data_IF_046493256492
#
_entry.id   IF_046493256492
#
_cell.length_a   1.000
_cell.length_b   1.000
_cell.length_c   1.000
_cell.angle_alpha   90.00
_cell.angle_beta   90.00
_cell.angle_gamma   90.00
#
_symmetry.space_group_name_H-M   'P 1'
#
loop_
_entity.id
_entity.type
_entity.pdbx_description
1 polymer ?
#
# COMPACT_ATOMS: atom_id res chain seq x y z
N UNK A 1 -27.88 -8.23 6.17
CA UNK A 1 -28.22 -6.78 5.39
C UNK A 1 -30.16 -6.69 5.74
N UNK A 2 -30.75 -7.58 4.84
CA UNK A 2 -32.16 -8.07 5.45
C UNK A 2 -33.09 -7.83 6.86
N UNK A 3 -32.52 -8.48 7.67
CA UNK A 3 -32.79 -8.03 8.93
C UNK A 3 -32.50 -6.50 9.93
N UNK A 4 -31.52 -5.51 9.33
CA UNK A 4 -31.49 -4.80 9.53
C UNK A 4 -32.08 -3.70 8.80
N UNK A 5 -32.10 -4.07 7.83
CA UNK A 5 -33.48 -3.43 7.27
C UNK A 5 -34.63 -2.61 7.62
N UNK A 6 -34.97 -4.50 8.03
CA UNK A 6 -36.36 -4.49 8.46
C UNK A 6 -36.49 -3.74 9.75
N UNK A 7 -35.60 -3.91 10.83
CA UNK A 7 -35.62 -3.41 12.24
C UNK A 7 -35.27 -1.98 12.26
N UNK A 8 -34.19 -1.32 11.20
CA UNK A 8 -33.99 0.00 10.75
C UNK A 8 -35.43 1.07 10.51
N UNK A 9 -36.53 0.12 9.79
CA UNK A 9 -37.49 0.76 9.21
C UNK A 9 -38.92 0.82 10.36
N UNK A 10 -38.86 -0.62 11.37
CA UNK A 10 -39.79 -0.72 12.30
C UNK A 10 -39.40 0.14 13.27
N UNK A 11 -38.37 0.23 13.60
CA UNK A 11 -37.86 1.14 14.71
C UNK A 11 -37.24 2.49 14.92
N UNK A 12 -36.91 2.90 13.57
CA UNK A 12 -36.50 3.96 13.29
C UNK A 12 -37.26 5.05 12.14
N UNK A 13 -37.41 4.43 11.30
CA UNK A 13 -38.40 4.65 9.97
C UNK A 13 -37.75 5.12 8.89
N UNK A 14 -36.77 4.38 9.08
CA UNK A 14 -35.42 4.93 7.86
C UNK A 14 -34.91 3.89 7.93
N UNK A 15 -33.87 3.71 6.52
CA UNK A 15 -32.97 2.95 6.13
C UNK A 15 -31.48 2.99 6.95
N UNK A 16 -30.99 1.97 7.62
CA UNK A 16 -29.78 1.95 8.72
C UNK A 16 -28.45 2.45 7.74
N UNK A 17 -27.95 2.32 6.61
CA UNK A 17 -27.23 2.44 5.88
C UNK A 17 -27.63 2.98 4.38
N UNK A 18 -26.54 4.08 3.22
CA UNK A 18 -27.03 4.30 2.19
C UNK A 18 -25.98 3.00 0.97
N UNK A 19 -25.12 2.58 1.81
CA UNK A 19 -24.38 1.78 0.72
C UNK A 19 -24.09 -0.02 1.31
N UNK A 20 -24.30 -0.98 0.49
CA UNK A 20 -24.31 -2.18 1.02
C UNK A 20 -22.60 -2.84 0.41
N UNK A 21 -21.68 -3.16 1.09
CA UNK A 21 -20.95 -3.79 0.21
C UNK A 21 -20.86 -5.33 0.74
N UNK A 22 -20.56 -6.17 -0.28
CA UNK A 22 -20.25 -7.27 -0.29
C UNK A 22 -18.92 -7.84 -0.51
N UNK A 23 -18.56 -8.42 0.59
CA UNK A 23 -17.41 -9.51 0.52
C UNK A 23 -17.76 -10.87 -0.06
N UNK A 24 -16.48 -11.29 -0.84
CA UNK A 24 -16.53 -12.93 -1.41
C UNK A 24 -16.36 -13.89 0.06
N UNK A 25 -17.15 -15.01 -0.36
CA UNK A 25 -16.68 -16.33 0.25
C UNK A 25 -15.13 -17.17 -0.18
N UNK A 26 -14.87 -17.15 1.43
CA UNK A 26 -13.77 -17.69 0.83
C UNK A 26 -13.20 -19.28 0.50
N UNK A 27 -12.78 -19.42 -0.68
CA UNK A 27 -12.77 -20.77 -1.46
C UNK A 27 -11.24 -21.48 -1.36
N UNK A 28 -11.40 -22.38 -1.30
CA UNK A 28 -9.71 -23.64 -1.23
C UNK A 28 -9.89 -23.70 -3.17
N UNK A 29 -8.54 -24.07 -3.11
CA UNK A 29 -7.72 -24.46 -4.74
C UNK A 29 -9.23 -25.09 -5.35
N UNK A 30 -10.16 -26.18 -4.78
CA UNK A 30 -10.91 -26.93 -5.60
C UNK A 30 -12.24 -26.24 -5.55
N UNK A 31 -12.82 -25.48 -5.14
CA UNK A 31 -13.72 -23.87 -5.03
C UNK A 31 -14.48 -24.08 -4.10
N UNK A 32 -14.56 -24.77 -3.06
CA UNK A 32 -15.09 -25.55 -1.97
C UNK A 32 -15.01 -24.46 -1.18
N UNK A 33 -16.02 -24.03 -0.03
CA UNK A 33 -16.61 -23.30 0.71
C UNK A 33 -15.38 -23.93 1.96
N UNK A 34 -14.35 -22.77 2.40
CA UNK A 34 -13.48 -22.91 3.53
C UNK A 34 -14.51 -23.09 4.92
N UNK A 35 -14.18 -24.32 5.50
CA UNK A 35 -14.87 -24.34 6.69
C UNK A 35 -14.28 -25.61 7.54
N UNK A 36 -13.71 -25.06 9.04
CA UNK A 36 -13.14 -26.13 9.96
C UNK A 36 -13.53 -27.47 10.22
N UNK A 37 -15.11 -28.02 9.79
CA UNK A 37 -15.33 -29.41 9.69
C UNK A 37 -15.22 -30.27 8.71
N UNK A 38 -14.63 -29.23 7.54
CA UNK A 38 -14.03 -30.09 6.04
C UNK A 38 -12.25 -29.98 6.12
N UNK A 39 -11.56 -29.58 7.76
CA UNK A 39 -10.10 -29.09 7.46
C UNK A 39 -9.61 -28.67 6.40
N UNK A 40 -10.31 -27.82 5.41
CA UNK A 40 -9.38 -27.06 4.29
C UNK A 40 -9.69 -25.06 4.57
N UNK A 41 -9.66 -25.42 5.64
CA UNK A 41 -9.31 -23.77 6.31
C UNK A 41 -7.66 -23.73 6.87
N UNK A 42 -6.80 -23.24 6.41
CA UNK A 42 -5.77 -22.98 7.03
C UNK A 42 -5.85 -22.16 8.52
N UNK A 43 -5.09 -22.27 9.24
CA UNK A 43 -4.98 -21.60 10.48
C UNK A 43 -4.47 -20.23 10.10
N UNK A 44 -5.18 -19.29 10.34
CA UNK A 44 -4.64 -17.42 10.33
C UNK A 44 -3.16 -17.28 10.89
N UNK A 45 -3.24 -17.67 12.13
CA UNK A 45 -1.90 -18.08 12.84
C UNK A 45 -0.30 -17.70 12.38
N UNK A 46 -0.93 -19.23 11.46
CA UNK A 46 0.12 -20.06 11.32
C UNK A 46 0.75 -19.28 9.55
N UNK A 47 -0.15 -18.63 9.40
CA UNK A 47 0.25 -17.99 7.69
C UNK A 47 0.70 -16.66 8.30
N UNK A 48 0.00 -16.14 9.23
CA UNK A 48 1.03 -14.48 10.12
C UNK A 48 1.89 -15.11 10.38
N UNK A 49 2.79 -16.21 10.91
CA UNK A 49 4.01 -16.48 11.43
C UNK A 49 4.20 -16.78 10.06
N UNK A 50 4.04 -17.43 9.07
CA UNK A 50 5.07 -17.47 7.65
C UNK A 50 5.09 -16.35 6.67
N UNK A 51 4.10 -15.47 6.75
CA UNK A 51 4.51 -15.14 5.93
C UNK A 51 4.08 -13.34 6.25
N UNK A 52 4.28 -13.07 7.27
CA UNK A 52 3.74 -11.70 8.02
C UNK A 52 2.26 -11.46 8.27
N UNK A 53 1.78 -10.37 9.15
CA UNK A 53 0.24 -10.14 8.96
C UNK A 53 -0.10 -9.16 7.97
N UNK A 54 1.13 -8.25 7.11
CA UNK A 54 0.36 -7.34 5.89
C UNK A 54 0.95 -8.29 4.82
N UNK A 55 1.51 -9.23 4.48
CA UNK A 55 1.87 -10.45 3.51
C UNK A 55 0.36 -11.31 3.59
N UNK A 56 0.04 -11.57 4.34
CA UNK A 56 -1.54 -12.34 4.13
C UNK A 56 -2.26 -11.10 4.04
N UNK A 57 -2.92 -10.16 4.59
CA UNK A 57 -3.56 -8.91 4.43
C UNK A 57 -3.70 -8.57 2.69
N UNK A 58 -2.57 -8.20 2.27
CA UNK A 58 -2.10 -8.16 0.83
C UNK A 58 -2.61 -9.31 0.17
N UNK A 59 -2.44 -10.40 0.49
CA UNK A 59 -1.94 -11.91 -0.68
C UNK A 59 -3.97 -12.13 -0.54
N UNK A 60 -4.79 -11.51 0.65
CA UNK A 60 -6.24 -11.72 0.71
C UNK A 60 -7.19 -10.66 -0.25
N UNK A 61 -6.20 -9.52 -0.14
CA UNK A 61 -6.82 -8.02 -1.07
C UNK A 61 -6.60 -8.83 -2.08
N UNK A 62 -5.79 -9.23 -2.53
CA UNK A 62 -5.55 -9.55 -4.02
C UNK A 62 -6.64 -10.54 -4.79
N UNK A 63 -6.82 -11.61 -4.38
CA UNK A 63 -7.88 -12.75 -4.21
C UNK A 63 -9.43 -12.05 -4.39
N UNK A 64 -9.51 -10.80 -3.56
CA UNK A 64 -11.14 -10.14 -3.55
C UNK A 64 -11.55 -9.33 -4.18
N UNK A 65 -11.76 -9.91 -5.56
CA UNK A 65 -12.59 -8.88 -6.54
C UNK A 65 -14.14 -8.43 -6.08
N UNK A 66 -14.25 -7.13 -5.84
CA UNK A 66 -15.70 -7.16 -5.76
C UNK A 66 -16.98 -7.32 -6.11
N UNK A 67 -17.30 -8.62 -5.44
CA UNK A 67 -18.37 -9.33 -5.57
C UNK A 67 -18.56 -10.75 -5.64
N UNK A 68 -17.05 -11.27 -6.42
CA UNK A 68 -17.09 -12.45 -6.28
C UNK A 68 -16.53 -13.00 -5.42
N UNK A 69 -16.27 -14.75 -5.16
CA UNK A 69 -15.81 -15.59 -4.68
C UNK A 69 -14.11 -15.73 -4.01
N UNK A 70 -13.62 -15.46 -3.00
CA UNK A 70 -11.56 -15.36 -2.88
C UNK A 70 -11.56 -16.83 -3.02
N UNK A 71 -11.06 -17.13 -4.15
CA UNK A 71 -9.91 -18.34 -4.16
C UNK A 71 -8.66 -18.15 -3.41
N UNK A 72 -8.63 -18.88 -2.55
CA UNK A 72 -7.37 -18.58 -1.55
C UNK A 72 -6.70 -19.60 -2.00
N UNK A 73 -5.15 -18.65 -2.40
CA UNK A 73 -3.69 -19.40 -2.69
C UNK A 73 -2.65 -18.81 -1.99
N UNK A 74 -2.11 -19.98 -0.73
CA UNK A 74 -0.90 -19.29 0.37
C UNK A 74 0.26 -18.61 -1.02
N UNK A 75 0.36 -18.55 -1.97
CA UNK A 75 1.30 -18.31 -2.98
C UNK A 75 0.55 -16.40 -3.46
N UNK A 76 -0.43 -16.01 -3.05
CA UNK A 76 -0.68 -14.95 -3.04
C UNK A 76 -0.14 -14.30 -1.05
N UNK A 77 -0.10 -14.57 -0.48
CA UNK A 77 0.27 -14.57 0.72
C UNK A 77 1.49 -14.33 0.68
N UNK A 78 2.87 -15.44 0.04
CA UNK A 78 3.72 -15.24 -0.39
C UNK A 78 4.31 -13.95 -1.63
N UNK A 79 3.34 -13.61 -2.35
CA UNK A 79 3.74 -12.46 -3.02
C UNK A 79 3.68 -11.13 -2.12
N UNK A 80 2.30 -10.85 -1.20
CA UNK A 80 2.70 -9.87 -0.11
C UNK A 80 3.77 -9.58 1.10
N UNK A 81 4.29 -11.21 1.22
CA UNK A 81 5.68 -11.26 2.03
C UNK A 81 6.88 -10.70 0.94
N UNK A 82 7.31 -10.64 -0.19
CA UNK A 82 8.31 -10.82 -1.13
C UNK A 82 7.50 -8.79 -1.72
N UNK A 83 6.88 -8.34 -1.50
CA UNK A 83 6.38 -7.20 -1.18
C UNK A 83 7.36 -6.59 -0.35
N UNK A 84 6.41 -6.54 0.68
CA UNK A 84 7.47 -6.26 1.75
C UNK A 84 8.57 -6.28 1.93
N UNK A 85 9.19 -6.96 1.96
CA UNK A 85 10.47 -7.04 1.52
C UNK A 85 11.47 -5.96 0.29
N UNK A 86 10.17 -5.71 -0.48
CA UNK A 86 10.71 -5.04 -1.48
C UNK A 86 10.39 -3.50 -0.95
N UNK A 87 9.78 -3.32 -0.18
CA UNK A 87 9.42 -1.91 0.79
C UNK A 87 10.24 -1.71 1.40
N UNK A 88 11.24 -2.63 2.05
CA UNK A 88 11.99 -2.65 3.22
C UNK A 88 13.74 -2.70 2.35
N UNK A 89 13.88 -3.48 1.38
CA UNK A 89 14.72 -3.00 0.81
C UNK A 89 15.12 -1.78 0.13
N UNK A 90 13.98 -1.25 0.11
CA UNK A 90 14.21 0.54 -0.77
C UNK A 90 14.16 1.49 0.30
N UNK A 91 13.08 0.95 1.31
CA UNK A 91 13.94 1.99 2.60
C UNK A 91 15.40 1.97 2.46
N UNK A 92 15.89 0.63 3.15
CA UNK A 92 17.31 0.27 3.50
C UNK A 92 18.29 1.11 2.25
N UNK A 93 17.80 1.14 1.10
CA UNK A 93 19.01 1.33 0.02
C UNK A 93 18.72 3.04 -0.25
N UNK A 94 17.52 3.86 0.51
CA UNK A 94 17.26 4.99 0.29
C UNK A 94 18.23 5.96 1.59
N UNK A 95 18.35 5.07 2.92
CA UNK A 95 18.88 5.56 4.20
C UNK A 95 20.28 5.34 4.14
N UNK A 96 20.79 4.78 3.20
CA UNK A 96 21.80 4.25 3.14
C UNK A 96 22.72 5.01 2.42
N UNK A 97 21.97 6.36 1.58
CA UNK A 97 23.06 7.33 0.97
C UNK A 97 23.49 8.42 1.74
N UNK A 98 24.67 9.15 1.27
CA UNK A 98 25.11 10.02 1.86
C UNK A 98 25.28 10.95 1.05
N UNK A 99 24.29 12.10 1.81
CA UNK A 99 23.85 13.43 0.76
C UNK A 99 25.06 13.85 0.95
N UNK A 100 25.41 15.41 0.12
CA UNK A 100 26.06 16.14 -0.14
C UNK A 100 25.35 17.45 -1.06
N UNK A 101 25.25 18.53 0.74
CA UNK A 101 24.67 19.72 -0.45
C UNK A 101 24.70 20.90 -1.08
N UNK A 102 26.27 20.31 -1.56
CA UNK A 102 27.32 21.50 -2.59
C UNK A 102 27.09 20.73 -3.75
N UNK A 103 26.75 19.51 -4.09
CA UNK A 103 26.64 19.12 -5.29
C UNK A 103 24.83 19.81 -6.07
N UNK A 104 24.61 20.44 -7.16
CA UNK A 104 23.84 20.41 -8.13
C UNK A 104 22.86 19.15 -8.33
N UNK A 105 21.47 19.72 -8.41
CA UNK A 105 20.84 18.25 -8.54
C UNK A 105 20.75 18.52 -10.71
N UNK A 106 21.32 17.33 -10.72
CA UNK A 106 21.87 16.61 -12.29
C UNK A 106 20.64 16.90 -12.85
N UNK A 107 20.12 17.28 -14.00
CA UNK A 107 19.33 17.47 -14.86
C UNK A 107 18.73 16.25 -15.39
N UNK A 108 19.39 15.12 -15.13
CA UNK A 108 18.70 13.92 -15.25
C UNK A 108 17.94 13.09 -14.26
N UNK A 109 18.55 13.46 -12.72
CA UNK A 109 17.81 13.78 -11.78
C UNK A 109 16.08 14.20 -11.84
N UNK A 110 16.38 15.88 -11.78
CA UNK A 110 15.47 16.80 -11.69
C UNK A 110 14.42 16.23 -12.61
N UNK A 111 14.66 15.73 -13.99
CA UNK A 111 13.87 15.04 -14.91
C UNK A 111 13.22 13.76 -14.07
N UNK A 112 13.99 12.59 -13.64
CA UNK A 112 13.31 11.46 -13.42
C UNK A 112 11.75 11.96 -11.85
N UNK A 113 12.22 12.64 -11.28
CA UNK A 113 12.21 13.57 -10.06
C UNK A 113 10.48 14.37 -10.65
N UNK A 114 10.67 14.93 -11.79
CA UNK A 114 9.39 15.41 -12.43
C UNK A 114 8.53 13.97 -12.94
N UNK A 115 9.34 13.16 -13.17
CA UNK A 115 8.66 11.69 -14.12
C UNK A 115 7.67 11.33 -12.74
N UNK A 116 8.25 11.03 -11.89
CA UNK A 116 7.59 9.77 -10.70
C UNK A 116 6.60 10.98 -10.22
N UNK A 117 6.65 12.35 -9.86
CA UNK A 117 6.03 13.20 -9.51
C UNK A 117 4.86 13.13 -10.33
N UNK A 118 4.30 12.65 -11.56
CA UNK A 118 3.09 12.72 -12.19
C UNK A 118 3.46 11.32 -12.20
N UNK A 119 3.41 10.49 -12.28
CA UNK A 119 3.18 8.88 -11.78
C UNK A 119 2.34 8.74 -10.73
N UNK A 120 3.15 9.54 -9.43
CA UNK A 120 2.33 9.44 -8.09
C UNK A 120 1.05 10.49 -8.13
N UNK A 121 0.84 11.42 -8.79
CA UNK A 121 -0.58 12.48 -8.72
C UNK A 121 -1.55 11.59 -9.56
N UNK A 122 -0.94 10.95 -10.45
CA UNK A 122 -1.88 9.89 -11.42
C UNK A 122 -2.61 9.04 -10.40
N UNK A 123 -1.75 8.24 -9.87
CA UNK A 123 -1.61 7.19 -9.39
C UNK A 123 -2.99 7.48 -7.82
N UNK A 124 -2.52 8.98 -7.24
CA UNK A 124 -3.71 9.45 -6.12
C UNK A 124 -4.85 9.46 -7.18
N UNK A 125 -4.89 10.25 -8.09
CA UNK A 125 -6.12 10.62 -8.50
C UNK A 125 -6.86 9.29 -9.01
N UNK A 126 -6.21 7.91 -9.14
CA UNK A 126 -6.93 6.56 -9.92
C UNK A 126 -7.86 5.87 -8.19
N UNK A 127 -6.81 6.29 -7.19
CA UNK A 127 -6.61 5.19 -6.12
C UNK A 127 -8.63 6.04 -5.46
N UNK A 128 -8.48 7.40 -5.48
CA UNK A 128 -9.17 8.19 -4.91
C UNK A 128 -10.71 8.02 -5.57
N UNK A 129 -10.82 7.84 -6.82
CA UNK A 129 -11.72 7.48 -7.44
C UNK A 129 -12.28 5.96 -7.15
N UNK A 130 -11.42 4.92 -7.37
CA UNK A 130 -11.58 3.46 -6.92
C UNK A 130 -11.93 3.27 -5.57
N UNK A 131 -11.31 4.23 -4.73
CA UNK A 131 -12.21 4.04 -3.24
C UNK A 131 -13.49 4.44 -3.18
N UNK A 132 -13.89 5.59 -4.00
CA UNK A 132 -15.23 6.03 -4.04
C UNK A 132 -16.22 5.07 -4.46
N UNK A 133 -15.78 4.57 -4.99
CA UNK A 133 -16.61 3.35 -5.97
C UNK A 133 -16.34 1.31 -5.26
N UNK A 134 -15.63 1.80 -3.97
CA UNK A 134 -15.36 0.73 -3.15
C UNK A 134 -14.58 -0.38 -3.51
N UNK A 135 -13.59 -0.06 -5.09
CA UNK A 135 -12.89 -1.02 -5.22
C UNK A 135 -11.72 -1.02 -4.67
N UNK A 136 -11.65 -1.53 -3.57
CA UNK A 136 -10.32 -1.96 -2.87
C UNK A 136 -9.23 -2.68 -3.41
N UNK A 137 -9.37 -3.89 -3.87
CA UNK A 137 -8.70 -4.91 -5.04
C UNK A 137 -7.35 -4.06 -6.05
N UNK A 138 -8.44 -2.95 -6.81
CA UNK A 138 -8.05 -2.76 -7.86
C UNK A 138 -7.54 -1.17 -7.30
N UNK A 139 -7.72 -0.46 -5.95
CA UNK A 139 -6.55 0.62 -5.32
C UNK A 139 -5.76 0.02 -4.75
N UNK A 140 -5.48 -1.28 -3.96
CA UNK A 140 -4.47 -1.96 -3.89
C UNK A 140 -3.55 -1.89 -5.04
N UNK A 141 -4.38 -2.65 -5.87
CA UNK A 141 -3.14 -2.94 -7.32
C UNK A 141 -2.70 -1.87 -7.93
N UNK A 142 -3.21 -0.57 -8.36
CA UNK A 142 -2.51 0.60 -8.53
C UNK A 142 -1.51 0.75 -7.67
N UNK A 143 -1.27 0.88 -6.24
CA UNK A 143 -0.56 1.81 -5.65
C UNK A 143 0.50 0.13 -5.62
N UNK A 144 0.59 -0.62 -5.87
CA UNK A 144 1.27 -1.87 -5.59
C UNK A 144 2.17 -1.76 -7.17
N UNK A 145 1.30 -1.42 -8.02
CA UNK A 145 2.71 -1.17 -9.44
C UNK A 145 3.10 -0.16 -9.70
N UNK A 146 2.67 0.87 -8.97
CA UNK A 146 3.37 2.25 -8.67
C UNK A 146 4.43 2.24 -7.99
N UNK A 147 4.42 1.54 -6.73
CA UNK A 147 5.65 1.37 -5.57
C UNK A 147 6.73 0.01 -6.39
N UNK A 148 6.03 -0.70 -7.27
CA UNK A 148 7.30 -1.99 -7.62
C UNK A 148 7.78 -1.97 -8.92
N UNK A 149 7.06 -1.29 -10.17
CA UNK A 149 7.65 -1.11 -11.51
C UNK A 149 7.83 0.69 -11.48
N UNK A 150 7.12 1.68 -11.21
CA UNK A 150 7.77 2.77 -11.01
C UNK A 150 8.80 3.64 -10.86
N UNK A 151 8.50 2.96 -8.73
CA UNK A 151 9.44 3.34 -7.87
C UNK A 151 10.53 2.92 -7.82
N UNK A 152 10.41 1.65 -7.60
CA UNK A 152 11.77 0.99 -7.12
C UNK A 152 12.52 0.28 -8.32
N UNK A 153 11.45 -0.11 -9.69
CA UNK A 153 12.22 -0.73 -10.91
C UNK A 153 12.82 0.30 -11.36
N UNK A 154 12.10 1.63 -11.89
CA UNK A 154 12.27 2.92 -12.48
C UNK A 154 13.24 4.08 -11.75
N UNK A 155 12.35 4.95 -10.59
CA UNK A 155 12.81 5.87 -10.54
C UNK A 155 14.19 6.04 -9.58
N UNK A 156 14.16 4.71 -8.98
CA UNK A 156 15.10 4.80 -7.42
C UNK A 156 16.42 4.49 -8.73
N UNK A 157 16.59 3.36 -9.64
CA UNK A 157 17.58 3.22 -10.90
C UNK A 157 17.89 4.09 -11.47
N UNK A 158 16.90 5.23 -11.68
CA UNK A 158 17.31 6.23 -12.45
C UNK A 158 18.20 7.30 -11.28
N UNK A 159 18.03 7.65 -10.28
CA UNK A 159 18.48 8.56 -9.22
C UNK A 159 19.36 8.10 -8.35
N UNK A 160 19.82 7.10 -8.16
CA UNK A 160 20.88 6.18 -7.02
C UNK A 160 22.32 6.72 -7.47
N UNK A 161 22.65 6.78 -6.39
CA UNK A 161 24.17 7.61 -6.56
C UNK A 161 24.63 6.54 -7.01
N UNK A 162 26.24 7.16 -8.00
CA UNK A 162 26.95 5.46 -7.91
C UNK A 162 27.63 5.23 -6.90
N UNK A 163 28.63 4.20 -7.08
CA UNK A 163 29.08 2.99 -5.87
C UNK A 163 29.85 4.32 -4.83
N UNK A 164 29.74 3.85 -3.69
CA UNK A 164 30.49 5.61 -3.10
C UNK A 164 30.32 6.61 -3.28
N UNK A 165 29.50 7.46 -4.31
CA UNK A 165 29.33 8.76 -4.37
C UNK A 165 27.98 8.95 -3.89
N UNK A 166 27.99 10.46 -3.57
CA UNK A 166 27.06 11.28 -2.52
C UNK A 166 25.89 11.74 -3.83
N UNK A 167 24.35 11.64 -3.17
CA UNK A 167 23.47 12.13 -3.67
C UNK A 167 23.42 13.81 -3.49
N UNK A 168 22.84 14.77 -4.28
CA UNK A 168 22.56 15.41 -4.41
C UNK A 168 21.21 15.94 -3.07
N UNK A 169 21.47 16.77 -2.37
CA UNK A 169 19.98 17.23 -1.44
C UNK A 169 18.71 17.14 -2.02
N UNK A 170 18.57 17.86 -3.32
CA UNK A 170 17.08 18.13 -3.92
C UNK A 170 16.65 16.64 -4.53
N UNK A 171 17.14 15.83 -4.69
CA UNK A 171 17.17 14.49 -4.87
C UNK A 171 17.01 13.53 -4.00
N UNK A 172 17.79 14.04 -2.97
CA UNK A 172 17.53 12.85 -1.78
C UNK A 172 16.08 13.31 -1.38
N UNK A 173 15.94 14.67 -0.79
CA UNK A 173 14.49 15.31 0.32
C UNK A 173 13.20 14.57 -1.06
N UNK A 174 13.55 15.08 -2.30
CA UNK A 174 12.08 14.22 -3.37
C UNK A 174 11.91 13.10 -3.03
N UNK A 175 12.86 12.24 -2.78
CA UNK A 175 13.19 10.61 -2.73
C UNK A 175 12.30 10.48 -1.49
N UNK A 176 12.37 11.37 -0.79
CA UNK A 176 12.11 10.68 1.03
C UNK A 176 10.37 11.05 1.06
N UNK A 177 10.24 12.48 0.44
CA UNK A 177 8.90 12.72 0.05
C UNK A 177 8.27 12.06 -0.39
N UNK A 178 8.91 11.02 -1.93
CA UNK A 178 8.02 10.16 -1.96
C UNK A 178 7.53 9.49 -1.35
N UNK A 179 8.74 8.51 -1.05
CA UNK A 179 8.31 7.34 0.24
C UNK A 179 8.09 7.20 1.18
N UNK A 180 7.64 8.36 1.64
CA UNK A 180 6.42 8.79 2.95
C UNK A 180 5.04 8.69 2.30
N UNK A 181 4.63 9.89 0.72
CA UNK A 181 3.54 9.24 0.20
C UNK A 181 3.56 8.13 -0.50
N UNK A 182 3.90 7.20 -0.89
CA UNK A 182 3.93 5.96 -0.56
C UNK A 182 3.77 4.85 0.26
N UNK A 183 4.12 5.36 1.34
CA UNK A 183 3.81 4.35 2.83
C UNK A 183 1.94 5.12 2.74
N UNK A 184 2.18 6.15 3.04
CA UNK A 184 0.65 6.88 3.51
C UNK A 184 -0.58 6.10 2.02
N UNK A 185 0.05 5.56 0.88
CA UNK A 185 -1.21 5.05 -0.10
C UNK A 185 -0.83 3.82 0.27
N UNK A 186 0.10 3.00 1.04
CA UNK A 186 -0.15 1.81 1.19
C UNK A 186 -0.50 1.22 2.70
N UNK A 187 -0.41 1.96 3.52
CA UNK A 187 -0.84 1.95 4.60
C UNK A 187 -2.66 1.40 5.20
N UNK A 188 -3.22 1.69 4.54
CA UNK A 188 -4.68 1.17 4.61
C UNK A 188 -4.61 -0.42 4.44
N UNK A 189 -3.49 -1.01 3.35
CA UNK A 189 -3.53 -2.13 3.08
C UNK A 189 -2.32 -3.32 4.04
N UNK A 190 -1.30 -2.49 4.28
CA UNK A 190 -0.09 -3.05 4.77
C UNK A 190 0.40 -2.19 5.89
N UNK A 191 -0.67 -1.63 7.24
CA UNK A 191 -0.43 -1.00 8.58
C UNK A 191 0.79 -1.02 8.72
N UNK A 192 1.21 -2.29 9.36
CA UNK A 192 2.46 -2.82 10.19
C UNK A 192 3.92 -2.22 9.45
N UNK A 193 4.13 -3.05 8.26
CA UNK A 193 5.56 -2.35 7.90
C UNK A 193 5.79 -0.80 7.29
N UNK A 194 4.27 -0.06 7.20
CA UNK A 194 4.13 1.27 6.51
C UNK A 194 4.16 1.81 7.84
N UNK A 195 3.81 1.66 9.14
CA UNK A 195 3.70 2.33 9.99
C UNK A 195 5.30 2.18 10.97
N UNK A 196 5.75 1.53 10.79
CA UNK A 196 7.66 0.95 11.06
C UNK A 196 8.20 1.66 10.45
N UNK A 197 8.40 1.63 9.21
CA UNK A 197 9.08 2.18 8.35
C UNK A 197 8.73 4.24 8.42
N UNK A 198 7.58 4.36 8.33
CA UNK A 198 7.30 5.90 8.25
C UNK A 198 7.92 6.31 9.33
N UNK A 199 7.87 5.55 10.74
CA UNK A 199 8.28 5.98 11.79
C UNK A 199 10.00 6.28 11.83
N UNK A 200 10.78 5.50 11.25
CA UNK A 200 12.23 4.87 11.25
C UNK A 200 12.73 5.93 9.85
N UNK A 201 11.33 6.86 8.98
CA UNK A 201 12.20 7.55 7.76
C UNK A 201 12.53 8.87 8.28
N UNK A 202 11.70 9.48 9.57
CA UNK A 202 12.34 10.86 9.94
C UNK A 202 11.59 11.02 11.15
N UNK A 203 12.64 11.89 12.22
CA UNK A 203 11.97 11.41 13.33
C UNK A 203 10.61 12.03 13.89
N UNK A 204 9.81 11.36 14.75
CA UNK A 204 8.37 11.87 14.46
C UNK A 204 7.99 12.68 16.17
N UNK A 205 6.96 13.40 15.97
CA UNK A 205 6.45 13.79 17.56
C UNK A 205 6.06 12.35 18.55
N UNK A 206 5.92 12.12 19.87
CA UNK A 206 5.27 10.85 20.21
C UNK A 206 3.68 11.38 20.48
N UNK A 207 2.96 10.01 19.73
CA UNK A 207 1.96 9.78 19.21
C UNK A 207 1.85 10.39 17.63
N UNK A 208 2.62 11.04 16.77
CA UNK A 208 2.20 11.00 16.00
C UNK A 208 2.75 9.19 15.19
N UNK A 209 1.42 8.84 14.14
CA UNK A 209 0.85 7.60 13.28
C UNK A 209 0.49 7.96 12.00
N UNK A 210 0.53 6.72 11.19
CA UNK A 210 0.30 7.05 10.10
C UNK A 210 -1.29 6.58 10.13
N UNK A 211 -2.09 5.94 11.22
CA UNK A 211 -3.12 6.08 11.39
C UNK A 211 -4.03 6.79 11.37
N UNK A 212 -3.72 7.68 11.81
CA UNK A 212 -4.57 9.02 11.36
C UNK A 212 -3.67 10.05 10.61
N UNK A 213 -2.40 9.88 9.85
CA UNK A 213 -2.00 10.99 9.11
C UNK A 213 -2.87 11.11 7.71
N UNK A 214 -3.27 12.14 7.28
CA UNK A 214 -3.87 12.26 6.26
C UNK A 214 -3.27 11.78 4.60
N UNK A 215 -4.17 10.96 3.27
CA UNK A 215 -3.94 10.64 2.50
C UNK A 215 -2.96 12.33 1.77
N UNK A 216 -1.97 12.02 0.82
CA UNK A 216 -0.68 12.93 0.58
C UNK A 216 -2.51 13.77 -0.86
N UNK A 217 -2.53 15.27 -0.31
CA UNK A 217 -3.46 16.08 -1.34
C UNK A 217 -2.13 15.99 -2.66
N UNK A 218 -2.69 16.22 -3.37
CA UNK A 218 -2.24 16.61 -5.05
C UNK A 218 -1.13 17.87 -5.13
N UNK A 219 -1.64 19.26 -4.33
CA UNK A 219 -1.07 20.23 -3.84
C UNK A 219 -0.04 20.76 -2.76
N UNK A 220 0.02 19.25 -2.03
CA UNK A 220 1.27 19.28 -0.91
C UNK A 220 2.37 18.67 -1.22
N UNK A 221 2.99 18.01 -2.09
CA UNK A 221 4.18 17.33 -2.43
C UNK A 221 5.07 19.02 -3.00
N UNK A 222 5.24 20.14 -2.17
CA UNK A 222 6.47 21.14 -2.78
C UNK A 222 7.57 20.52 -2.71
N UNK A 223 8.03 20.04 -4.17
CA UNK A 223 8.96 19.58 -4.59
C UNK A 223 10.07 20.52 -5.49
#
# INVERSE_FOLDING_TARGET
VARMIMAGYEYRGKMPFKNVYFTGIVRDKLGRKMSKSLGNSPDPLQLIEQYGADGVRMGLMMAAPAGNDIPFDDALCEQGRNFNNKIWNAFRLIKGWTVDSTIEQPEAAATAVKWFKMQLDKTIAEMDDLFGKYSLSEAMMAVYKLFWDEFSSWYLEMVKPGYQQPVDKSTYLSTLGFFDALLRLLHPFMPFITEELWQALEPRKEGESLMVALIPELSLIHI
#
